data_IF_871455053561
#
_entry.id   IF_871455053561
#
_cell.length_a   1.000
_cell.length_b   1.000
_cell.length_c   1.000
_cell.angle_alpha   90.00
_cell.angle_beta   90.00
_cell.angle_gamma   90.00
#
_symmetry.space_group_name_H-M   'P 1'
#
loop_
_entity.id
_entity.type
_entity.pdbx_description
1 polymer ?
#
# COMPACT_ATOMS: atom_id res chain seq x y z
N UNK A 1 -20.28 22.69 38.54
CA UNK A 1 -21.12 21.86 37.83
C UNK A 1 -22.14 22.64 37.09
N UNK A 2 -22.47 23.06 35.91
CA UNK A 2 -23.65 23.22 35.47
C UNK A 2 -24.79 22.18 35.84
N UNK A 3 -25.88 22.47 36.21
CA UNK A 3 -26.98 21.37 36.21
C UNK A 3 -27.59 20.82 35.12
N UNK A 4 -27.29 21.34 33.98
CA UNK A 4 -27.31 20.87 32.65
C UNK A 4 -26.42 19.47 32.21
N UNK A 5 -24.83 19.16 32.44
CA UNK A 5 -23.88 18.41 32.22
C UNK A 5 -23.94 17.50 33.43
N UNK A 6 -24.51 17.40 34.70
CA UNK A 6 -25.30 16.31 35.22
C UNK A 6 -26.36 15.45 34.89
N UNK A 7 -27.07 16.43 34.36
CA UNK A 7 -28.38 15.71 33.57
C UNK A 7 -28.19 14.72 32.68
N UNK A 8 -27.25 15.47 31.50
CA UNK A 8 -26.48 14.73 30.16
C UNK A 8 -25.98 13.23 30.72
N UNK A 9 -24.74 13.65 31.29
CA UNK A 9 -24.21 12.49 32.15
C UNK A 9 -24.82 11.24 32.78
N UNK A 10 -26.27 11.51 33.59
CA UNK A 10 -27.43 10.46 34.28
C UNK A 10 -27.94 9.82 33.20
N UNK A 11 -28.38 10.56 31.85
CA UNK A 11 -29.13 10.50 30.92
C UNK A 11 -28.13 9.38 30.16
N UNK A 12 -26.66 9.63 29.51
CA UNK A 12 -26.08 8.78 28.96
C UNK A 12 -25.48 7.42 29.92
N UNK A 13 -25.25 7.54 31.06
CA UNK A 13 -25.05 6.56 32.50
C UNK A 13 -26.06 5.29 31.99
N UNK A 14 -27.72 5.56 32.02
CA UNK A 14 -28.68 5.04 32.01
C UNK A 14 -28.52 4.38 30.49
N UNK A 15 -28.21 5.55 29.29
CA UNK A 15 -28.31 4.31 28.32
C UNK A 15 -27.41 3.14 27.95
N UNK A 16 -25.74 3.97 28.06
CA UNK A 16 -25.47 2.91 28.14
C UNK A 16 -24.93 2.09 29.42
N UNK A 17 -25.42 1.95 30.22
CA UNK A 17 -25.47 1.05 31.59
C UNK A 17 -24.30 1.17 32.23
N UNK A 18 -23.25 1.72 31.80
CA UNK A 18 -22.36 2.36 32.79
C UNK A 18 -22.81 3.84 33.84
N UNK A 19 -21.75 2.90 35.22
CA UNK A 19 -22.37 3.81 36.05
C UNK A 19 -21.22 5.46 35.87
N UNK A 20 -22.18 6.55 35.98
CA UNK A 20 -21.91 7.84 36.35
C UNK A 20 -20.59 8.29 36.29
N UNK A 21 -19.55 8.09 37.32
CA UNK A 21 -18.02 7.99 37.57
C UNK A 21 -17.27 7.94 36.66
N UNK A 22 -17.40 6.71 36.36
CA UNK A 22 -16.72 6.32 34.48
C UNK A 22 -16.60 7.24 33.55
N UNK A 23 -17.55 8.23 33.58
CA UNK A 23 -18.10 9.12 32.50
C UNK A 23 -17.17 10.47 32.95
N UNK A 24 -15.79 10.58 32.86
CA UNK A 24 -14.90 11.79 32.86
C UNK A 24 -14.57 12.31 31.49
N UNK A 25 -13.93 13.46 31.37
CA UNK A 25 -13.63 14.20 30.32
C UNK A 25 -12.12 13.82 29.73
N UNK A 26 -11.42 12.83 30.48
CA UNK A 26 -10.59 11.97 29.86
C UNK A 26 -11.02 10.59 29.39
N UNK A 27 -12.36 9.82 29.94
CA UNK A 27 -12.81 8.76 29.15
C UNK A 27 -13.69 9.10 27.34
N UNK A 28 -14.22 10.91 27.63
CA UNK A 28 -14.79 10.72 26.16
C UNK A 28 -13.79 11.23 25.41
N UNK A 29 -12.83 11.91 25.70
CA UNK A 29 -11.87 12.16 24.52
C UNK A 29 -11.16 10.78 24.36
N UNK A 30 -10.69 9.57 25.15
CA UNK A 30 -10.36 8.31 24.90
C UNK A 30 -11.22 7.56 24.12
N UNK A 31 -12.66 7.82 24.45
CA UNK A 31 -13.50 7.37 22.86
C UNK A 31 -13.51 7.82 21.92
N UNK A 32 -13.48 9.05 21.83
CA UNK A 32 -12.94 9.55 20.77
C UNK A 32 -11.56 9.20 19.69
N UNK A 33 -10.26 9.46 20.73
CA UNK A 33 -9.02 8.84 20.34
C UNK A 33 -9.54 7.45 20.07
N UNK A 34 -10.33 6.45 20.09
CA UNK A 34 -10.34 5.06 19.62
C UNK A 34 -11.14 4.87 18.60
N UNK A 35 -12.00 5.93 18.39
CA UNK A 35 -12.92 6.08 17.17
C UNK A 35 -11.83 6.75 15.96
N UNK A 36 -11.06 7.30 16.16
CA UNK A 36 -9.94 7.86 15.69
C UNK A 36 -9.31 7.50 14.77
N UNK A 37 -8.26 6.28 15.56
CA UNK A 37 -7.32 4.93 15.39
C UNK A 37 -8.27 3.93 14.27
N UNK A 38 -9.73 3.96 14.93
CA UNK A 38 -10.25 3.04 14.12
C UNK A 38 -10.62 3.15 13.06
N UNK A 39 -11.07 4.19 12.35
CA UNK A 39 -11.50 4.86 11.53
C UNK A 39 -9.56 5.17 10.24
N UNK A 40 -8.77 5.95 11.01
CA UNK A 40 -7.81 6.02 10.20
C UNK A 40 -7.31 4.80 9.70
N UNK A 41 -7.21 3.69 10.60
CA UNK A 41 -6.08 2.56 10.12
C UNK A 41 -7.12 1.99 9.41
N UNK A 42 -8.59 2.00 9.45
CA UNK A 42 -8.95 1.24 8.01
C UNK A 42 -8.78 1.42 6.75
N UNK A 43 -8.30 2.98 7.00
CA UNK A 43 -7.81 3.49 5.50
C UNK A 43 -6.50 3.37 5.06
N UNK A 44 -5.54 2.61 5.58
CA UNK A 44 -4.20 2.44 5.70
C UNK A 44 -4.12 0.88 5.41
N UNK A 45 -5.34 0.05 5.61
CA UNK A 45 -5.17 -1.55 5.08
C UNK A 45 -5.49 -1.48 3.65
N UNK A 46 -6.75 -0.48 3.04
CA UNK A 46 -7.12 -0.64 1.69
C UNK A 46 -6.18 -0.28 0.77
N UNK A 47 -5.28 1.25 1.15
CA UNK A 47 -4.64 1.78 0.58
C UNK A 47 -3.02 0.95 0.31
N UNK A 48 -2.82 0.24 1.38
CA UNK A 48 -1.78 -1.09 1.54
C UNK A 48 -2.34 -1.94 0.23
N UNK A 49 -3.42 -2.78 0.48
CA UNK A 49 -3.90 -4.07 -0.31
C UNK A 49 -3.29 -3.77 -1.53
N UNK A 50 -4.09 -2.05 -2.24
CA UNK A 50 -4.40 -1.68 -3.50
C UNK A 50 -2.33 -1.06 -4.16
N UNK A 51 -1.91 -0.73 -3.24
CA UNK A 51 -0.18 -0.14 -3.39
C UNK A 51 0.62 -1.69 -3.65
N UNK A 52 0.62 -2.64 -2.75
CA UNK A 52 1.02 -3.99 -2.92
C UNK A 52 0.95 -4.66 -4.28
N UNK A 53 -0.70 -4.67 -4.76
CA UNK A 53 -1.14 -5.31 -5.99
C UNK A 53 -0.30 -4.52 -7.23
N UNK A 54 -0.25 -2.74 -7.11
CA UNK A 54 0.79 -2.26 -8.12
C UNK A 54 1.83 -2.48 -8.16
N UNK A 55 2.71 -2.48 -6.94
CA UNK A 55 3.85 -2.93 -7.20
C UNK A 55 4.42 -4.45 -8.11
N UNK A 56 3.67 -5.50 -6.95
CA UNK A 56 3.83 -6.58 -7.83
C UNK A 56 3.46 -6.59 -9.05
N UNK A 57 2.58 -5.85 -10.17
CA UNK A 57 2.45 -5.91 -11.33
C UNK A 57 3.23 -5.13 -12.05
N UNK A 58 4.14 -4.17 -11.28
CA UNK A 58 5.20 -3.51 -11.95
C UNK A 58 6.99 -4.02 -11.73
N UNK A 59 6.52 -4.83 -10.91
CA UNK A 59 7.81 -5.93 -10.91
C UNK A 59 7.83 -6.76 -11.91
N UNK A 60 6.62 -7.88 -11.88
CA UNK A 60 6.75 -8.58 -12.96
C UNK A 60 6.45 -8.17 -14.37
N UNK A 61 6.29 -6.77 -14.54
CA UNK A 61 6.38 -6.55 -16.10
C UNK A 61 7.84 -5.86 -16.33
N UNK A 62 8.58 -5.44 -15.02
CA UNK A 62 10.31 -5.39 -15.03
C UNK A 62 10.80 -6.51 -15.48
N UNK A 63 10.50 -7.51 -15.02
CA UNK A 63 11.49 -8.55 -14.49
C UNK A 63 10.88 -9.23 -16.46
N UNK A 64 9.84 -8.86 -16.77
CA UNK A 64 9.71 -9.43 -18.95
C UNK A 64 10.10 -8.07 -19.65
N UNK A 65 10.40 -7.26 -19.24
CA UNK A 65 11.59 -6.36 -20.20
C UNK A 65 12.64 -6.73 -19.95
N UNK A 66 13.19 -6.94 -18.67
CA UNK A 66 14.67 -7.34 -18.55
C UNK A 66 15.25 -8.49 -19.31
N UNK A 67 13.88 -9.41 -19.35
CA UNK A 67 14.51 -10.58 -20.03
C UNK A 67 14.15 -10.43 -21.72
N UNK A 68 13.46 -9.52 -22.27
CA UNK A 68 13.23 -9.08 -23.62
C UNK A 68 14.85 -8.78 -24.00
N UNK A 69 15.26 -7.52 -23.37
CA UNK A 69 16.25 -6.70 -23.08
C UNK A 69 17.45 -7.39 -23.61
N UNK A 70 17.97 -8.85 -22.72
CA UNK A 70 18.88 -9.69 -22.33
C UNK A 70 18.77 -10.61 -23.75
N UNK A 71 17.47 -10.54 -24.13
CA UNK A 71 17.72 -11.21 -25.66
C UNK A 71 17.83 -10.49 -26.64
N UNK A 72 17.46 -9.41 -27.06
CA UNK A 72 17.83 -8.66 -28.20
C UNK A 72 19.49 -8.20 -27.82
N UNK A 73 19.81 -8.16 -26.86
CA UNK A 73 21.48 -8.39 -26.59
C UNK A 73 22.30 -9.31 -26.94
N UNK A 74 21.85 -10.63 -26.86
CA UNK A 74 22.64 -11.81 -27.27
C UNK A 74 22.18 -11.71 -29.14
N UNK A 75 20.86 -11.54 -29.86
CA UNK A 75 20.65 -11.35 -31.17
C UNK A 75 21.65 -10.76 -32.08
N UNK A 76 22.02 -8.92 -31.01
CA UNK A 76 22.56 -8.72 -31.77
C UNK A 76 24.18 -8.48 -31.56
N UNK A 77 24.60 -9.91 -30.62
CA UNK A 77 25.66 -10.05 -30.25
C UNK A 77 26.24 -11.27 -31.50
N UNK A 78 25.22 -12.21 -31.73
CA UNK A 78 25.08 -13.27 -32.76
C UNK A 78 25.13 -12.42 -33.91
N UNK A 79 24.53 -11.39 -34.60
CA UNK A 79 24.13 -10.95 -35.92
C UNK A 79 25.83 -10.29 -35.74
N UNK A 80 26.30 -9.80 -35.15
CA UNK A 80 27.41 -8.81 -35.35
C UNK A 80 28.31 -10.35 -35.40
N UNK A 81 28.58 -11.41 -34.77
CA UNK A 81 29.50 -12.99 -35.02
C UNK A 81 29.58 -12.88 -36.47
N UNK A 82 27.97 -13.38 -36.57
CA UNK A 82 27.50 -13.74 -38.22
C UNK A 82 28.23 -12.63 -39.22
N UNK A 83 27.88 -11.77 -38.83
CA UNK A 83 28.49 -10.45 -39.83
C UNK A 83 30.17 -10.41 -40.29
N UNK A 84 30.50 -10.25 -38.71
CA UNK A 84 32.25 -10.31 -38.99
C UNK A 84 32.57 -11.78 -39.51
N UNK A 85 31.79 -13.05 -39.47
CA UNK A 85 32.63 -14.10 -40.09
C UNK A 85 32.13 -14.07 -41.34
N UNK A 86 31.47 -13.89 -41.80
CA UNK A 86 30.74 -13.57 -43.48
C UNK A 86 31.41 -13.04 -44.43
N UNK A 87 31.91 -11.73 -43.77
CA UNK A 87 33.30 -11.02 -44.04
C UNK A 87 34.55 -11.50 -44.55
N UNK A 88 34.57 -12.72 -43.84
CA UNK A 88 36.18 -12.80 -44.69
C UNK A 88 35.99 -14.55 -44.83
N UNK A 89 34.45 -14.89 -45.47
CA UNK A 89 34.17 -15.84 -46.91
C UNK A 89 33.84 -15.46 -47.84
N UNK A 90 33.48 -14.42 -48.04
CA UNK A 90 33.06 -13.96 -49.69
C UNK A 90 33.97 -14.39 -50.44
N UNK A 91 33.69 -15.37 -51.55
CA UNK A 91 34.25 -15.46 -52.40
C UNK A 91 34.27 -15.13 -54.06
N UNK A 92 34.45 -13.52 -53.83
CA UNK A 92 34.30 -12.39 -54.38
C UNK A 92 35.06 -11.54 -54.23
N UNK A 93 36.54 -11.15 -54.49
CA UNK A 93 37.71 -10.68 -54.84
C UNK A 93 38.50 -11.13 -55.23
#
# INVERSE_FOLDING_TARGET
MSKESASIQKEVSKWLGIPVNWINKYSVVSVLFLVWIMFLDRYNVFAYNKLNGIIHKLEAEKKMYDVKIKQAMLDKKIWKWIMKNLQGKTPYA
#
